data_IF_805856919306
#
_entry.id   IF_805856919306
#
_cell.length_a   1.000
_cell.length_b   1.000
_cell.length_c   1.000
_cell.angle_alpha   90.00
_cell.angle_beta   90.00
_cell.angle_gamma   90.00
#
_symmetry.space_group_name_H-M   'P 1'
#
loop_
_entity.id
_entity.type
_entity.pdbx_description
1 polymer ?
#
# COMPACT_ATOMS: atom_id res chain seq x y z
N UNK A 1 23.58 24.74 8.00
CA UNK A 1 22.58 24.66 6.58
C UNK A 1 23.58 23.50 5.73
N UNK A 2 22.54 22.50 5.29
CA UNK A 2 22.40 21.41 4.89
C UNK A 2 21.90 21.67 3.25
N UNK A 3 23.16 21.70 2.28
CA UNK A 3 22.44 21.64 1.14
C UNK A 3 22.54 20.22 0.36
N UNK A 4 21.39 20.06 -0.79
CA UNK A 4 21.15 19.42 -1.18
C UNK A 4 21.43 18.90 -2.49
N UNK A 5 21.92 18.23 -3.52
CA UNK A 5 22.18 18.39 -5.30
C UNK A 5 21.49 17.29 -5.39
N UNK A 6 20.39 17.42 -6.25
CA UNK A 6 19.60 16.64 -7.21
C UNK A 6 19.92 16.68 -8.64
N UNK A 7 20.45 15.50 -9.55
CA UNK A 7 21.20 15.37 -10.55
C UNK A 7 20.30 13.39 -10.88
N UNK A 8 20.23 13.35 -12.22
CA UNK A 8 20.70 11.85 -12.83
C UNK A 8 19.70 11.18 -11.57
N UNK A 9 18.67 11.28 -11.18
CA UNK A 9 17.58 10.70 -10.53
C UNK A 9 18.56 10.49 -8.70
N UNK A 10 19.84 10.71 -8.96
CA UNK A 10 20.22 11.09 -7.59
C UNK A 10 19.89 11.73 -6.81
N UNK A 11 20.16 11.27 -5.42
CA UNK A 11 20.19 12.76 -4.43
C UNK A 11 21.38 12.87 -3.47
N UNK A 12 22.51 13.82 -2.94
CA UNK A 12 23.14 13.68 -2.16
C UNK A 12 23.02 14.89 -1.11
N UNK A 13 23.06 14.73 -0.02
CA UNK A 13 23.12 15.73 0.83
C UNK A 13 24.26 16.22 1.53
N UNK A 14 24.82 17.58 1.95
CA UNK A 14 26.41 18.16 2.34
C UNK A 14 26.11 17.68 3.65
N UNK A 15 27.19 16.89 3.81
CA UNK A 15 27.47 16.39 5.88
C UNK A 15 27.10 15.42 6.04
N UNK A 16 26.78 14.72 4.65
CA UNK A 16 26.29 13.59 5.13
C UNK A 16 27.04 12.55 3.41
N UNK A 17 27.55 11.03 4.47
CA UNK A 17 28.13 10.14 3.64
C UNK A 17 27.47 9.69 2.13
N UNK A 18 25.77 9.57 2.88
CA UNK A 18 24.84 8.38 1.98
C UNK A 18 24.43 9.25 0.81
N UNK A 19 24.85 8.15 -0.04
CA UNK A 19 23.79 8.72 -1.22
C UNK A 19 22.65 8.22 -1.83
N UNK A 20 21.77 8.62 -2.43
CA UNK A 20 20.12 8.42 -2.14
C UNK A 20 20.29 7.98 -3.52
N UNK A 21 19.28 7.32 -4.36
CA UNK A 21 18.73 6.85 -5.80
C UNK A 21 17.16 7.02 -5.26
N UNK A 22 16.46 7.13 -7.09
CA UNK A 22 15.02 7.18 -6.70
C UNK A 22 14.78 5.60 -6.46
N UNK A 23 13.58 5.25 -5.51
CA UNK A 23 13.23 3.99 -5.40
C UNK A 23 12.42 3.70 -6.39
N UNK A 24 12.05 4.03 -7.61
CA UNK A 24 10.98 3.87 -8.20
C UNK A 24 10.36 2.39 -8.86
N UNK A 25 12.19 1.55 -8.57
CA UNK A 25 12.11 0.30 -9.38
C UNK A 25 11.33 -1.06 -8.61
N UNK A 26 10.99 -0.21 -7.19
CA UNK A 26 10.80 -0.92 -6.25
C UNK A 26 9.24 -0.62 -5.64
N UNK A 27 8.44 -1.59 -5.40
CA UNK A 27 6.96 -1.30 -4.76
C UNK A 27 7.16 -0.77 -3.36
N UNK A 28 7.01 0.17 -2.84
CA UNK A 28 6.64 0.55 -1.50
C UNK A 28 4.80 0.42 -1.14
N UNK A 29 4.60 -0.76 -0.04
CA UNK A 29 4.12 -1.10 0.77
C UNK A 29 3.43 -0.61 1.94
N UNK A 30 2.74 -0.33 2.64
CA UNK A 30 1.37 0.35 3.80
C UNK A 30 0.63 -0.52 4.21
N UNK A 31 0.36 -0.60 5.45
CA UNK A 31 -0.70 -1.45 6.36
C UNK A 31 -1.42 -0.52 7.48
N UNK A 32 -2.29 -0.54 7.36
CA UNK A 32 -3.40 0.42 8.00
C UNK A 32 -3.81 -0.91 9.11
N UNK A 33 -4.43 -0.11 10.09
CA UNK A 33 -5.41 -0.67 11.10
C UNK A 33 -6.42 0.29 11.85
N UNK A 34 -7.54 0.09 12.37
CA UNK A 34 -8.39 0.68 12.80
C UNK A 34 -9.32 1.69 12.12
N UNK A 35 -9.63 1.40 10.95
CA UNK A 35 -10.14 2.16 10.34
C UNK A 35 -11.42 2.39 10.76
N UNK A 36 -12.15 3.92 10.47
CA UNK A 36 -12.74 4.51 11.15
C UNK A 36 -13.64 5.47 9.78
N UNK A 37 -14.73 5.18 9.16
CA UNK A 37 -15.80 6.22 8.59
C UNK A 37 -15.99 7.23 9.26
N UNK A 38 -15.63 8.54 8.27
CA UNK A 38 -15.67 9.70 8.76
C UNK A 38 -16.51 10.35 7.50
N UNK A 39 -17.53 10.14 7.43
CA UNK A 39 -18.74 11.09 6.65
C UNK A 39 -18.73 12.37 7.06
N UNK A 40 -19.96 13.18 5.86
CA UNK A 40 -19.84 14.77 6.34
C UNK A 40 -19.34 15.28 4.79
N UNK A 41 -19.67 16.87 5.16
CA UNK A 41 -19.40 17.71 3.87
C UNK A 41 -18.43 18.78 4.40
N UNK A 42 -17.49 19.31 3.58
CA UNK A 42 -16.38 19.85 3.71
C UNK A 42 -16.70 21.18 2.45
N UNK A 43 -16.65 22.30 3.31
CA UNK A 43 -16.36 23.53 2.14
C UNK A 43 -15.17 23.46 1.69
N UNK A 44 -15.12 23.63 0.11
CA UNK A 44 -13.76 24.01 -0.78
C UNK A 44 -14.24 24.59 -1.90
N UNK A 45 -14.02 26.49 -1.83
CA UNK A 45 -13.82 26.89 -2.84
C UNK A 45 -15.30 27.56 -2.92
N UNK A 46 -16.20 27.97 -1.70
CA UNK A 46 -17.30 28.40 -1.61
C UNK A 46 -18.26 27.18 -1.86
N UNK A 47 -18.01 25.91 -2.38
CA UNK A 47 -19.21 24.88 -2.78
C UNK A 47 -19.01 23.37 -1.61
N UNK A 48 -20.29 23.02 -1.31
CA UNK A 48 -20.90 22.54 -0.39
C UNK A 48 -19.82 20.98 -1.56
N UNK A 49 -19.05 20.14 -0.88
CA UNK A 49 -18.56 18.61 -1.53
C UNK A 49 -18.73 18.05 -0.23
N UNK A 50 -19.10 16.72 -0.79
CA UNK A 50 -18.96 15.61 -0.34
C UNK A 50 -17.52 15.24 0.54
N UNK A 51 -17.51 15.18 1.81
CA UNK A 51 -16.35 15.01 2.67
C UNK A 51 -15.73 13.82 3.52
N UNK A 52 -16.32 12.90 2.85
CA UNK A 52 -16.31 11.14 2.92
C UNK A 52 -15.10 10.61 3.11
N UNK A 53 -14.43 10.42 4.01
CA UNK A 53 -13.04 9.42 4.27
C UNK A 53 -12.91 8.41 4.84
N UNK A 54 -12.24 7.66 5.39
CA UNK A 54 -12.06 6.36 5.83
C UNK A 54 -10.07 6.82 6.66
N UNK A 55 -9.93 6.94 7.99
CA UNK A 55 -9.20 6.97 8.84
C UNK A 55 -8.64 6.31 9.32
N UNK A 56 -7.38 6.01 9.32
CA UNK A 56 -6.50 4.65 9.70
C UNK A 56 -5.22 4.98 10.13
N UNK A 57 -4.26 3.88 11.19
CA UNK A 57 -3.36 4.34 11.46
C UNK A 57 -2.13 2.99 10.50
N UNK A 58 -1.64 3.80 9.86
CA UNK A 58 -0.74 3.05 8.75
C UNK A 58 0.88 3.05 9.84
N UNK A 59 1.51 1.88 9.08
CA UNK A 59 2.83 1.52 9.09
C UNK A 59 3.15 0.74 7.93
N UNK A 60 4.74 1.46 7.68
CA UNK A 60 5.43 0.39 6.11
C UNK A 60 6.08 -1.20 7.05
N UNK A 61 4.80 -1.64 5.93
CA UNK A 61 4.92 -3.29 5.90
C UNK A 61 6.45 -4.35 5.81
N UNK A 62 6.99 -3.88 5.12
CA UNK A 62 8.84 -4.52 4.81
C UNK A 62 9.70 -3.43 4.82
N UNK A 63 10.00 -2.65 6.18
CA UNK A 63 11.41 -1.78 6.24
C UNK A 63 10.75 -0.44 6.55
N UNK A 64 10.92 0.58 6.53
CA UNK A 64 10.89 1.76 7.74
C UNK A 64 10.76 2.87 6.57
N UNK A 65 10.30 4.24 7.24
CA UNK A 65 10.12 5.64 6.18
C UNK A 65 10.94 6.34 7.41
N UNK A 66 11.71 7.12 7.24
CA UNK A 66 12.58 8.07 7.16
C UNK A 66 12.73 9.53 6.37
N UNK A 67 13.40 10.44 7.10
CA UNK A 67 13.54 11.39 6.44
C UNK A 67 15.18 11.75 6.09
N UNK A 68 15.65 12.01 4.90
CA UNK A 68 16.49 12.02 4.50
C UNK A 68 17.72 12.77 5.29
N UNK A 69 19.04 12.37 5.47
CA UNK A 69 19.97 13.17 6.36
C UNK A 69 19.23 13.15 7.70
N UNK A 70 18.15 12.13 8.33
CA UNK A 70 18.38 12.73 9.48
C UNK A 70 18.21 10.95 9.58
N UNK A 71 18.41 10.55 11.22
CA UNK A 71 18.56 9.19 11.63
C UNK A 71 17.12 8.63 12.25
N UNK A 72 16.11 9.43 12.51
CA UNK A 72 14.48 8.89 12.97
C UNK A 72 13.80 8.29 11.81
N UNK A 73 13.39 7.18 12.56
CA UNK A 73 12.28 6.13 11.93
C UNK A 73 10.82 6.89 12.12
N UNK A 74 9.83 7.08 11.24
CA UNK A 74 9.03 7.18 11.25
C UNK A 74 8.14 5.97 11.52
N UNK A 75 7.21 6.25 12.72
CA UNK A 75 6.42 5.41 13.39
C UNK A 75 5.22 5.25 12.48
N UNK A 76 4.42 5.54 13.38
CA UNK A 76 2.71 5.29 12.88
C UNK A 76 2.74 6.42 11.82
N UNK A 77 1.93 6.48 10.96
CA UNK A 77 1.17 7.35 9.76
C UNK A 77 0.11 7.51 9.90
N UNK A 78 -0.50 8.37 10.01
CA UNK A 78 -1.29 9.05 10.05
C UNK A 78 -2.26 8.96 8.17
N UNK A 79 -2.99 7.71 7.86
CA UNK A 79 -3.80 7.50 6.71
C UNK A 79 -4.99 7.84 6.54
N UNK A 80 -5.54 8.72 5.67
CA UNK A 80 -6.45 8.83 5.04
C UNK A 80 -6.98 8.73 3.69
N UNK A 81 -7.99 7.90 3.43
CA UNK A 81 -8.37 7.50 2.15
C UNK A 81 -9.65 7.90 1.99
N UNK A 82 -9.48 8.91 0.59
CA UNK A 82 -10.54 9.32 -0.45
C UNK A 82 -11.10 8.98 -1.42
N UNK A 83 -12.20 9.56 -1.70
CA UNK A 83 -12.55 8.98 -3.34
C UNK A 83 -12.38 9.74 -3.73
N UNK A 84 -11.39 9.64 -5.18
CA UNK A 84 -11.67 10.80 -6.42
C UNK A 84 -13.26 11.19 -6.60
N UNK A 85 -12.94 12.90 -7.36
CA UNK A 85 -13.93 13.10 -7.91
C UNK A 85 -14.46 12.20 -9.18
N UNK A 86 -15.83 12.10 -9.18
CA UNK A 86 -16.43 11.16 -10.30
C UNK A 86 -16.25 11.80 -11.53
N UNK A 87 -15.46 12.90 -11.93
CA UNK A 87 -15.70 13.68 -13.06
C UNK A 87 -13.79 13.40 -13.63
N UNK A 88 -12.99 12.52 -12.95
CA UNK A 88 -11.82 12.09 -12.94
C UNK A 88 -11.61 10.91 -15.04
N UNK A 89 -11.64 11.34 -16.04
CA UNK A 89 -11.50 10.37 -17.11
C UNK A 89 -10.64 9.07 -16.60
N UNK A 90 -9.63 9.17 -16.32
CA UNK A 90 -8.77 8.19 -15.82
C UNK A 90 -8.75 8.63 -14.55
N UNK A 91 -9.36 7.79 -13.45
CA UNK A 91 -8.93 7.75 -11.84
C UNK A 91 -8.00 6.48 -11.33
N UNK A 92 -6.39 6.88 -11.64
CA UNK A 92 -5.80 7.13 -11.22
C UNK A 92 -5.38 6.99 -9.96
N UNK A 93 -5.44 5.76 -8.91
CA UNK A 93 -4.90 5.78 -7.92
C UNK A 93 -4.09 6.46 -7.33
N UNK A 94 -4.25 7.37 -6.19
CA UNK A 94 -2.76 8.45 -5.89
C UNK A 94 -2.09 7.76 -4.45
N UNK A 95 -0.84 7.82 -4.04
CA UNK A 95 -0.52 7.69 -2.62
C UNK A 95 0.24 8.91 -2.52
N UNK A 96 0.39 9.65 -1.66
CA UNK A 96 1.00 10.48 -1.08
C UNK A 96 1.58 10.72 0.16
N UNK A 97 2.75 10.93 0.62
CA UNK A 97 3.17 10.98 1.92
C UNK A 97 4.31 11.87 2.15
N UNK A 98 4.08 12.63 3.22
CA UNK A 98 4.67 13.62 3.87
C UNK A 98 4.89 13.82 5.61
N UNK A 99 5.24 14.77 5.58
CA UNK A 99 5.01 15.71 6.98
C UNK A 99 3.83 16.87 6.99
N UNK A 100 3.15 17.12 7.75
CA UNK A 100 2.51 18.58 7.76
C UNK A 100 2.58 18.45 9.38
N UNK A 101 2.48 20.23 9.41
CA UNK A 101 2.34 21.03 10.80
C UNK A 101 1.10 20.51 11.49
N UNK A 102 1.03 19.88 12.61
CA UNK A 102 -0.48 19.93 13.20
C UNK A 102 0.06 20.06 14.72
N UNK A 103 -0.78 20.93 15.60
CA UNK A 103 -0.26 21.74 16.76
C UNK A 103 0.58 22.14 17.15
N UNK A 104 1.55 22.87 15.92
CA UNK A 104 3.16 23.01 16.19
C UNK A 104 4.23 21.67 16.64
N UNK A 105 3.55 21.00 16.16
CA UNK A 105 4.29 19.55 15.33
C UNK A 105 4.58 18.53 14.40
N UNK A 106 5.14 18.60 13.85
CA UNK A 106 5.68 17.70 12.69
C UNK A 106 4.88 16.58 12.90
N UNK A 107 3.53 16.02 11.86
CA UNK A 107 3.23 14.49 12.28
C UNK A 107 3.54 14.07 10.53
N UNK A 108 3.86 12.80 10.83
CA UNK A 108 3.61 12.33 9.29
C UNK A 108 2.20 11.46 9.06
N UNK A 109 2.22 12.02 7.65
CA UNK A 109 1.10 11.68 7.06
C UNK A 109 0.93 10.60 5.83
N UNK A 110 -0.07 9.92 5.27
CA UNK A 110 -0.38 9.51 3.99
C UNK A 110 -1.70 9.77 3.86
N UNK A 111 -1.77 9.67 2.57
CA UNK A 111 -3.32 10.31 2.09
C UNK A 111 -3.21 9.61 0.64
N UNK A 112 -4.39 8.45 0.18
CA UNK A 112 -4.69 7.65 -0.99
C UNK A 112 -5.92 8.39 -1.47
N UNK A 113 -5.99 8.04 -2.50
CA UNK A 113 -7.17 8.79 -3.55
C UNK A 113 -7.65 7.66 -4.03
N UNK A 114 -9.00 7.02 -3.91
CA UNK A 114 -9.42 5.55 -4.60
C UNK A 114 -10.58 6.24 -5.86
N UNK A 115 -10.41 5.34 -6.54
CA UNK A 115 -11.49 4.78 -7.33
C UNK A 115 -12.99 5.04 -6.59
N UNK A 116 -14.23 5.48 -7.14
CA UNK A 116 -15.05 5.92 -5.85
C UNK A 116 -15.85 4.40 -5.30
N UNK A 117 -15.69 3.44 -6.74
CA UNK A 117 -16.11 2.45 -6.74
C UNK A 117 -15.41 1.23 -5.58
N UNK A 118 -13.81 1.44 -4.99
CA UNK A 118 -13.36 0.64 -4.76
C UNK A 118 -13.45 1.48 -3.00
N UNK A 119 -13.56 2.50 -3.21
CA UNK A 119 -14.06 3.47 -2.10
C UNK A 119 -14.95 2.70 -1.34
N UNK A 120 -15.99 2.84 -1.65
CA UNK A 120 -17.59 2.38 -1.34
C UNK A 120 -17.40 1.00 -1.00
N UNK A 121 -16.79 -0.02 -1.97
CA UNK A 121 -16.89 -1.74 -1.55
C UNK A 121 -15.64 -1.29 -0.44
N UNK A 122 -15.02 -0.93 -0.05
CA UNK A 122 -13.77 -0.92 1.73
C UNK A 122 -14.57 -0.52 2.52
N UNK A 123 -15.58 1.03 2.29
CA UNK A 123 -16.34 1.29 3.37
C UNK A 123 -17.67 0.56 3.81
N UNK A 124 -18.28 -0.40 2.24
CA UNK A 124 -19.23 -1.65 2.93
C UNK A 124 -18.78 -2.61 3.51
N UNK A 125 -17.64 -3.01 3.59
CA UNK A 125 -17.13 -4.10 3.91
C UNK A 125 -16.68 -3.48 5.11
N UNK A 126 -15.86 -2.33 5.73
CA UNK A 126 -15.88 -2.33 6.68
C UNK A 126 -16.96 -2.04 7.66
N UNK A 127 -18.13 -1.48 7.04
CA UNK A 127 -19.32 -1.25 8.06
C UNK A 127 -19.66 -2.40 8.17
N UNK A 128 -19.59 -3.98 7.57
CA UNK A 128 -20.08 -5.10 8.19
C UNK A 128 -18.81 -6.35 8.78
N UNK A 129 -17.66 -5.69 9.11
CA UNK A 129 -16.60 -5.95 9.81
C UNK A 129 -15.71 -7.06 9.19
N UNK A 130 -15.98 -7.24 7.69
CA UNK A 130 -15.19 -7.61 6.72
C UNK A 130 -13.96 -7.35 6.62
N UNK A 131 -13.42 -5.71 6.95
CA UNK A 131 -12.18 -4.91 6.62
C UNK A 131 -11.97 -3.94 7.57
N UNK A 132 -10.68 -4.39 8.67
CA UNK A 132 -10.15 -4.12 9.22
C UNK A 132 -8.87 -3.85 9.79
N UNK A 133 -8.44 -4.29 8.50
CA UNK A 133 -7.07 -4.20 7.96
C UNK A 133 -6.76 -3.79 6.60
N UNK A 134 -6.16 -2.75 6.11
CA UNK A 134 -5.97 -2.44 4.53
C UNK A 134 -4.22 -2.53 4.54
N UNK A 135 -4.42 -3.67 3.30
CA UNK A 135 -3.12 -2.66 2.22
C UNK A 135 -3.21 -2.13 1.52
N UNK A 136 -1.53 -1.55 1.42
CA UNK A 136 -1.48 -0.86 0.06
C UNK A 136 -0.05 -1.21 -0.84
N UNK A 137 0.00 -1.26 -1.76
CA UNK A 137 1.13 -1.21 -2.79
C UNK A 137 0.90 0.04 -3.59
N UNK A 138 2.20 0.45 -3.80
CA UNK A 138 1.76 1.55 -4.77
C UNK A 138 3.59 1.89 -5.32
N UNK A 139 3.80 2.56 -6.62
CA UNK A 139 5.11 2.93 -6.83
C UNK A 139 5.31 4.38 -6.29
N UNK A 140 6.31 4.67 -6.05
CA UNK A 140 7.01 6.42 -4.98
C UNK A 140 7.77 6.64 -5.63
N UNK A 141 7.91 8.29 -5.78
CA UNK A 141 9.02 8.96 -5.75
C UNK A 141 9.80 8.88 -5.07
N UNK A 142 9.41 8.38 -3.64
CA UNK A 142 10.52 7.83 -2.48
C UNK A 142 12.28 7.72 -2.71
N UNK A 143 12.95 8.28 -1.65
CA UNK A 143 14.72 7.99 -2.04
C UNK A 143 14.90 6.28 -1.13
N UNK A 144 15.58 6.06 -1.79
CA UNK A 144 16.21 4.95 -1.16
C UNK A 144 17.79 4.63 -1.04
N UNK A 145 18.65 4.63 0.09
CA UNK A 145 20.20 4.48 -0.11
C UNK A 145 20.32 3.75 -1.63
N UNK A 146 21.88 4.32 -1.78
CA UNK A 146 22.32 3.99 -3.63
C UNK A 146 23.00 2.60 -2.87
N UNK A 147 23.38 2.15 -1.49
CA UNK A 147 23.83 1.08 -1.46
C UNK A 147 22.63 -0.50 -1.24
N UNK A 148 21.30 0.24 -0.96
CA UNK A 148 20.21 -1.01 -1.52
C UNK A 148 19.71 -1.27 -2.51
N UNK A 149 20.22 -0.27 -3.33
CA UNK A 149 19.54 -0.48 -5.25
C UNK A 149 19.63 -2.07 -5.02
N UNK A 150 20.69 -2.43 -5.00
CA UNK A 150 20.80 -4.24 -5.60
C UNK A 150 20.52 -5.29 -4.90
N UNK A 151 19.63 -4.38 -3.44
CA UNK A 151 19.51 -5.53 -2.50
C UNK A 151 18.54 -6.56 -3.04
N UNK A 152 17.82 -7.45 -2.49
CA UNK A 152 17.06 -8.52 -2.38
C UNK A 152 15.22 -7.69 -2.83
N UNK A 153 14.46 -8.15 -3.25
CA UNK A 153 13.23 -7.75 -3.62
C UNK A 153 12.41 -8.03 -2.10
N UNK A 154 13.14 -8.82 -1.62
CA UNK A 154 12.59 -9.23 -0.41
C UNK A 154 12.76 -8.99 1.30
N UNK A 155 13.63 -8.05 1.23
CA UNK A 155 14.52 -7.26 1.98
C UNK A 155 13.96 -6.65 2.81
N UNK A 156 13.94 -5.71 3.95
CA UNK A 156 13.22 -5.23 4.66
C UNK A 156 14.07 -3.81 4.02
N UNK A 157 13.61 -2.73 3.38
CA UNK A 157 13.93 -1.69 2.80
C UNK A 157 13.49 -0.09 3.76
N UNK A 158 14.72 0.35 3.52
CA UNK A 158 14.71 2.12 3.88
C UNK A 158 14.30 2.80 2.70
N UNK A 159 13.32 3.79 2.66
CA UNK A 159 12.52 4.53 2.24
C UNK A 159 13.08 5.59 2.88
N UNK A 160 12.87 7.17 2.01
CA UNK A 160 13.34 8.35 2.86
C UNK A 160 12.38 9.15 1.84
N UNK A 161 11.66 9.94 2.48
CA UNK A 161 11.56 11.47 2.01
C UNK A 161 12.57 12.92 1.88
N UNK A 162 12.74 13.63 0.79
CA UNK A 162 13.82 14.38 0.62
C UNK A 162 13.37 15.38 1.02
N UNK A 163 14.43 16.38 1.96
CA UNK A 163 14.50 17.67 2.28
C UNK A 163 13.82 18.72 1.36
N UNK A 164 13.39 19.86 1.72
CA UNK A 164 12.73 21.04 1.11
C UNK A 164 14.27 21.58 0.60
N UNK A 165 14.13 22.30 -0.15
CA UNK A 165 15.68 23.14 -0.63
C UNK A 165 16.09 24.05 0.22
N UNK A 166 15.17 24.46 1.12
CA UNK A 166 16.01 24.79 2.53
C UNK A 166 16.55 24.23 3.84
N UNK A 167 16.36 22.80 3.43
CA UNK A 167 16.74 21.91 4.31
C UNK A 167 15.90 21.70 5.71
N UNK A 168 14.92 22.29 5.99
CA UNK A 168 13.89 22.30 6.80
C UNK A 168 13.09 21.47 6.34
N UNK A 169 12.41 22.10 5.42
CA UNK A 169 10.80 21.00 5.37
C UNK A 169 11.21 19.83 4.61
N UNK A 170 10.22 19.18 4.42
CA UNK A 170 10.19 17.90 4.17
C UNK A 170 9.50 17.87 2.93
N UNK A 171 10.06 17.26 1.60
CA UNK A 171 9.42 17.60 0.32
C UNK A 171 8.33 15.90 0.08
N UNK A 172 6.87 16.32 0.01
CA UNK A 172 5.69 14.88 0.15
C UNK A 172 6.56 14.31 -1.07
N UNK A 173 6.43 12.83 -0.70
CA UNK A 173 6.47 11.81 -2.15
C UNK A 173 5.31 11.30 -2.54
N UNK A 174 5.14 11.28 -3.65
CA UNK A 174 3.68 11.42 -4.59
C UNK A 174 3.97 9.63 -5.41
N UNK A 175 2.90 8.57 -5.56
CA UNK A 175 3.03 7.38 -6.24
C UNK A 175 1.55 7.50 -6.55
N UNK A 176 1.76 6.24 -7.48
CA UNK A 176 0.23 5.67 -7.87
C UNK A 176 -0.11 4.25 -7.33
N UNK A 177 -0.99 4.09 -6.55
CA UNK A 177 -1.49 2.69 -6.06
C UNK A 177 -1.63 1.95 -6.90
N UNK A 178 -0.88 0.76 -7.36
CA UNK A 178 -1.10 -0.38 -8.05
C UNK A 178 -1.75 -1.34 -7.74
N UNK A 179 -2.09 -1.36 -6.15
CA UNK A 179 -2.76 -2.56 -5.36
C UNK A 179 -3.49 -2.45 -4.17
N UNK A 180 -4.56 -2.54 -3.86
CA UNK A 180 -5.19 -2.46 -2.54
C UNK A 180 -6.01 -3.78 -1.99
N UNK A 181 -5.86 -4.31 -1.04
CA UNK A 181 -6.52 -5.45 -0.63
C UNK A 181 -7.16 -5.03 0.78
N UNK A 182 -8.26 -5.43 1.45
CA UNK A 182 -8.49 -5.73 2.95
C UNK A 182 -8.55 -6.83 3.24
N UNK A 183 -8.91 -7.08 4.74
CA UNK A 183 -9.62 -8.52 5.33
C UNK A 183 -9.66 -7.93 6.67
N UNK A 184 -10.45 -8.87 7.33
CA UNK A 184 -10.68 -9.04 8.50
C UNK A 184 -9.83 -9.10 9.34
N UNK A 185 -9.20 -8.55 10.29
CA UNK A 185 -8.33 -8.33 11.49
C UNK A 185 -8.06 -9.88 11.80
N UNK A 186 -6.69 -10.16 11.61
CA UNK A 186 -6.73 -11.77 12.28
C UNK A 186 -6.42 -11.41 12.92
N UNK A 187 -7.27 -12.58 14.06
CA UNK A 187 -7.61 -13.39 15.36
C UNK A 187 -6.19 -13.55 15.98
N UNK A 188 -5.19 -12.68 16.45
CA UNK A 188 -4.15 -13.41 17.41
C UNK A 188 -4.13 -14.97 17.53
N UNK A 189 -3.74 -15.53 16.53
CA UNK A 189 -3.26 -16.66 17.01
C UNK A 189 -3.09 -17.05 18.92
N UNK A 190 -3.69 -17.37 19.89
CA UNK A 190 -3.40 -17.91 20.95
C UNK A 190 -2.28 -18.26 20.72
N UNK A 191 -0.99 -17.14 21.34
CA UNK A 191 0.49 -17.87 21.71
C UNK A 191 0.04 -19.17 22.36
N UNK A 192 0.38 -20.09 22.08
CA UNK A 192 0.74 -21.54 22.71
C UNK A 192 2.09 -21.22 23.68
N UNK A 193 1.76 -20.93 24.38
CA UNK A 193 2.98 -20.44 25.64
C UNK A 193 2.24 -21.88 26.47
N UNK A 194 2.42 -22.86 26.23
CA UNK A 194 2.23 -23.80 27.31
C UNK A 194 3.49 -25.04 26.79
N UNK A 195 4.32 -24.44 28.52
CA UNK A 195 5.45 -25.06 29.08
C UNK A 195 4.92 -26.92 28.49
N UNK A 196 5.74 -27.17 28.21
CA UNK A 196 5.58 -28.85 27.92
C UNK A 196 6.40 -29.43 28.94
N UNK A 197 5.54 -29.88 30.22
CA UNK A 197 5.83 -30.54 31.11
C UNK A 197 5.21 -32.03 30.41
N UNK A 198 5.94 -32.97 30.56
CA UNK A 198 5.81 -34.22 29.68
C UNK A 198 5.35 -35.18 30.10
N UNK A 199 3.62 -35.61 29.73
CA UNK A 199 3.47 -37.45 30.09
C UNK A 199 2.35 -37.44 29.03
N UNK A 200 1.84 -38.83 28.64
CA UNK A 200 2.75 -39.44 27.43
C UNK A 200 1.13 -39.47 26.62
N UNK A 201 1.32 -39.88 25.41
CA UNK A 201 0.26 -40.30 24.28
C UNK A 201 -0.54 -41.70 24.42
N UNK A 202 -2.01 -41.75 24.27
CA UNK A 202 -2.23 -42.70 23.62
C UNK A 202 -2.21 -42.18 22.12
N UNK A 203 -2.55 -43.18 21.10
CA UNK A 203 -2.88 -43.44 19.50
C UNK A 203 -4.15 -43.23 19.03
N UNK A 204 -4.27 -42.62 18.04
CA UNK A 204 -5.04 -43.00 16.58
C UNK A 204 -6.29 -42.10 16.26
N UNK A 205 -5.95 -41.55 15.55
CA UNK A 205 -6.98 -41.06 14.12
C UNK A 205 -7.38 -39.28 14.33
N UNK A 206 -6.93 -39.10 13.64
CA UNK A 206 -7.31 -38.03 12.58
C UNK A 206 -7.19 -36.51 11.60
N UNK A 207 -7.48 -37.46 10.27
CA UNK A 207 -7.10 -36.47 9.12
C UNK A 207 -6.14 -35.29 9.25
N UNK A 208 -5.03 -35.62 8.70
CA UNK A 208 -4.04 -35.05 7.93
C UNK A 208 -4.52 -34.90 6.16
N UNK A 209 -5.32 -33.89 5.67
CA UNK A 209 -6.09 -33.49 4.40
C UNK A 209 -6.56 -32.37 4.70
N UNK A 210 -6.20 -30.94 5.16
CA UNK A 210 -6.77 -29.72 5.23
C UNK A 210 -5.85 -28.18 4.62
N UNK A 211 -4.72 -28.77 4.65
CA UNK A 211 -3.67 -27.73 4.42
C UNK A 211 -3.11 -27.80 2.91
N UNK A 212 -3.69 -29.28 1.75
CA UNK A 212 -3.44 -29.22 0.80
C UNK A 212 -3.99 -28.64 0.04
N UNK A 213 -5.03 -28.87 0.00
CA UNK A 213 -6.69 -28.68 -0.91
C UNK A 213 -6.79 -27.62 -1.29
N UNK A 214 -5.91 -26.09 -0.98
CA UNK A 214 -6.86 -24.84 -0.59
C UNK A 214 -5.66 -24.19 -2.06
N UNK A 215 -4.29 -25.24 -2.21
CA UNK A 215 -3.47 -24.45 -2.98
C UNK A 215 -3.63 -25.20 -4.45
N UNK A 216 -3.61 -26.37 -4.44
CA UNK A 216 -4.20 -27.18 -5.83
C UNK A 216 -5.94 -26.53 -5.90
N UNK A 217 -6.95 -26.48 -5.55
CA UNK A 217 -7.98 -25.80 -5.67
C UNK A 217 -7.81 -24.22 -6.67
N UNK A 218 -6.56 -23.62 -6.29
CA UNK A 218 -6.38 -21.96 -6.50
C UNK A 218 -5.41 -22.48 -7.84
N UNK A 219 -4.89 -23.18 -8.07
CA UNK A 219 -4.24 -23.17 -9.40
C UNK A 219 -4.74 -23.72 -10.55
N UNK A 220 -5.92 -24.74 -9.88
CA UNK A 220 -7.03 -25.46 -11.25
C UNK A 220 -7.71 -24.10 -11.46
N UNK A 221 -8.48 -22.98 -10.85
CA UNK A 221 -9.23 -21.86 -10.83
C UNK A 221 -7.94 -20.92 -11.96
N UNK A 222 -7.20 -20.97 -11.63
CA UNK A 222 -6.57 -19.92 -12.69
C UNK A 222 -6.34 -20.18 -13.94
N UNK A 223 -5.88 -21.63 -14.13
CA UNK A 223 -5.56 -22.73 -15.22
C UNK A 223 -7.22 -22.41 -16.13
N UNK A 224 -8.17 -22.94 -15.33
CA UNK A 224 -9.43 -22.80 -15.62
C UNK A 224 -10.06 -21.31 -16.74
N UNK A 225 -9.04 -20.48 -15.32
CA UNK A 225 -9.71 -18.61 -16.41
C UNK A 225 -8.69 -18.33 -17.26
N UNK A 226 -7.17 -18.65 -17.22
CA UNK A 226 -6.80 -18.42 -18.69
C UNK A 226 -7.59 -19.36 -19.74
N UNK A 227 -7.50 -20.41 -19.71
CA UNK A 227 -8.58 -21.35 -20.91
C UNK A 227 -9.87 -20.84 -21.38
N UNK A 228 -10.51 -20.55 -20.04
CA UNK A 228 -11.75 -19.56 -21.09
C UNK A 228 -11.89 -18.18 -21.43
N UNK A 229 -10.72 -17.93 -20.98
CA UNK A 229 -9.96 -16.69 -21.83
C UNK A 229 -9.62 -16.52 -22.86
N UNK A 230 -8.66 -17.53 -23.10
CA UNK A 230 -8.38 -18.02 -24.61
C UNK A 230 -9.25 -18.39 -26.07
N UNK A 231 -10.46 -19.11 -24.61
CA UNK A 231 -11.48 -19.00 -25.78
C UNK A 231 -12.63 -18.17 -26.26
N UNK A 232 -12.73 -17.09 -25.24
CA UNK A 232 -13.27 -15.72 -25.77
C UNK A 232 -12.42 -15.03 -26.85
N UNK A 233 -11.16 -15.04 -26.51
CA UNK A 233 -10.51 -14.43 -27.48
C UNK A 233 -10.57 -14.95 -28.82
N UNK A 234 -10.66 -16.34 -28.91
CA UNK A 234 -10.50 -16.65 -30.47
C UNK A 234 -12.50 -16.64 -30.60
N UNK A 235 -13.38 -16.56 -29.76
CA UNK A 235 -14.41 -15.88 -30.77
C UNK A 235 -14.66 -14.67 -31.24
N UNK A 236 -13.45 -13.88 -30.52
CA UNK A 236 -13.71 -12.48 -30.49
C UNK A 236 -13.00 -12.65 -31.88
N UNK A 237 -11.61 -13.17 -32.28
CA UNK A 237 -11.05 -13.20 -33.78
C UNK A 237 -12.13 -13.69 -34.41
N UNK A 238 -12.83 -14.53 -34.42
CA UNK A 238 -13.71 -15.07 -35.45
C UNK A 238 -14.69 -14.64 -35.62
N UNK A 239 -15.40 -13.59 -34.71
CA UNK A 239 -16.42 -12.60 -35.14
C UNK A 239 -15.69 -11.56 -35.73
N UNK A 240 -14.62 -10.96 -35.50
CA UNK A 240 -13.85 -10.16 -36.31
C UNK A 240 -13.81 -10.09 -38.01
N UNK A 241 -13.25 -11.97 -37.88
CA UNK A 241 -12.85 -12.43 -39.32
C UNK A 241 -13.91 -12.35 -40.08
N UNK A 242 -15.45 -12.98 -39.26
CA UNK A 242 -16.68 -12.43 -40.81
C UNK A 242 -16.98 -11.05 -40.33
N UNK A 243 -16.65 -10.35 -39.62
CA UNK A 243 -17.02 -8.73 -40.11
C UNK A 243 -16.18 -8.31 -41.28
N UNK A 244 -14.79 -8.58 -41.45
CA UNK A 244 -13.85 -8.27 -41.83
C UNK A 244 -14.06 -9.03 -43.35
N UNK A 245 -15.23 -9.96 -43.66
CA UNK A 245 -15.03 -10.63 -44.98
C UNK A 245 -16.69 -10.06 -45.92
N UNK A 246 -17.13 -9.69 -44.41
CA UNK A 246 -18.89 -9.00 -45.28
C UNK A 246 -18.45 -7.59 -45.94
#
# INVERSE_FOLDING_TARGET
MRSMSLGDGRMAIEGSSARYVQGSARRFRLKAAGLRFVGGFESRDGRLEDGQRILAEARVADGVLRRAGFDDEVGAVGLTLRPLPASSEQPRLLLMLGYREENGAETPFAEAFLAPAVFEALKADMLNGLADEVSLGATTNLWMREEDRDAPQAGPLGWYLAPGADGRAIVPARGFIDGIAWQPLAKPEPSATVEAAAAPAPAAAHEAGAEEDWREDGLEQLRKLNWSFRLLLLLLAFLLLIIAVK
#
